data_IF_516358066225
#
_entry.id   IF_516358066225
#
_cell.length_a   1.000
_cell.length_b   1.000
_cell.length_c   1.000
_cell.angle_alpha   90.00
_cell.angle_beta   90.00
_cell.angle_gamma   90.00
#
_symmetry.space_group_name_H-M   'P 1'
#
loop_
_entity.id
_entity.type
_entity.pdbx_description
1 polymer ?
#
# COMPACT_ATOMS: atom_id res chain seq x y z
N UNK A 1 21.33 0.86 -20.09
CA UNK A 1 20.42 0.17 -19.95
C UNK A 1 19.78 -0.23 -18.91
N UNK A 2 20.36 -0.18 -17.87
CA UNK A 2 19.79 -0.91 -16.57
C UNK A 2 18.92 0.08 -15.69
N UNK A 3 19.48 1.92 -16.40
CA UNK A 3 18.27 3.26 -15.64
C UNK A 3 16.94 2.88 -16.15
N UNK A 4 17.38 2.91 -17.13
CA UNK A 4 16.03 2.99 -18.19
C UNK A 4 14.86 1.82 -17.82
N UNK A 5 15.14 0.87 -17.22
CA UNK A 5 14.34 -0.24 -17.08
C UNK A 5 13.78 0.39 -15.48
N UNK A 6 14.64 0.89 -14.83
CA UNK A 6 14.33 0.77 -13.25
C UNK A 6 13.46 2.61 -13.06
N UNK A 7 13.05 3.15 -13.45
CA UNK A 7 12.79 4.40 -13.75
C UNK A 7 10.95 4.03 -14.70
N UNK A 8 11.17 3.25 -15.60
CA UNK A 8 10.19 2.83 -15.82
C UNK A 8 8.97 1.80 -14.63
N UNK A 9 9.61 1.07 -13.28
CA UNK A 9 9.14 0.35 -12.55
C UNK A 9 8.77 1.62 -11.46
N UNK A 10 9.55 2.41 -10.90
CA UNK A 10 9.32 4.14 -10.62
C UNK A 10 7.92 4.75 -10.73
N UNK A 11 8.19 4.61 -12.15
CA UNK A 11 6.69 5.59 -12.47
C UNK A 11 5.50 4.66 -11.96
N UNK A 12 5.62 3.61 -12.28
CA UNK A 12 4.10 2.54 -11.93
C UNK A 12 4.18 2.93 -10.40
N UNK A 13 5.05 3.32 -9.74
CA UNK A 13 4.61 3.40 -8.04
C UNK A 13 4.30 4.92 -8.39
N UNK A 14 4.83 6.18 -8.79
CA UNK A 14 4.37 7.29 -8.90
C UNK A 14 2.77 7.32 -9.22
N UNK A 15 2.32 6.57 -10.34
CA UNK A 15 1.44 6.76 -10.96
C UNK A 15 0.21 6.30 -9.64
N UNK A 16 0.26 5.26 -9.22
CA UNK A 16 -0.26 4.67 -8.63
C UNK A 16 -0.47 5.32 -7.36
N UNK A 17 0.25 5.75 -6.60
CA UNK A 17 0.26 6.40 -5.80
C UNK A 17 -0.62 7.59 -6.18
N UNK A 18 -0.22 8.55 -7.08
CA UNK A 18 -1.30 9.67 -7.01
C UNK A 18 -2.74 9.23 -7.39
N UNK A 19 -2.62 8.10 -8.36
CA UNK A 19 -4.33 7.45 -8.51
C UNK A 19 -5.06 7.43 -6.99
N UNK A 20 -3.86 6.61 -6.01
CA UNK A 20 -4.61 6.45 -4.82
C UNK A 20 -4.89 7.36 -4.09
N UNK A 21 -3.93 8.88 -4.14
CA UNK A 21 -5.05 9.69 -3.72
C UNK A 21 -5.94 10.33 -3.84
N UNK A 22 -5.62 10.18 -5.30
CA UNK A 22 -7.15 10.90 -5.89
C UNK A 22 -8.76 9.80 -5.23
N UNK A 23 -8.58 8.61 -5.37
CA UNK A 23 -9.43 7.60 -4.48
C UNK A 23 -10.17 7.91 -3.07
N UNK A 24 -8.38 8.29 -2.20
CA UNK A 24 -8.82 8.82 -1.29
C UNK A 24 -9.45 10.05 -1.26
N UNK A 25 -8.67 10.91 -1.81
CA UNK A 25 -9.24 12.53 -1.44
C UNK A 25 -10.68 12.31 -2.22
N UNK A 26 -11.37 11.60 -2.89
CA UNK A 26 -12.58 11.42 -3.47
C UNK A 26 -13.61 10.78 -3.02
N UNK A 27 -13.25 9.62 -1.90
CA UNK A 27 -13.58 9.01 -0.68
C UNK A 27 -13.83 10.25 0.19
N UNK A 28 -12.99 10.74 0.63
CA UNK A 28 -12.51 11.44 2.12
C UNK A 28 -14.02 13.12 1.75
N UNK A 29 -13.73 13.13 0.79
CA UNK A 29 -14.92 14.46 0.43
C UNK A 29 -16.13 13.67 0.27
N UNK A 30 -16.35 12.69 0.08
CA UNK A 30 -17.91 11.85 0.40
C UNK A 30 -18.35 11.33 1.44
N UNK A 31 -17.30 10.87 2.43
CA UNK A 31 -17.49 10.91 4.00
C UNK A 31 -18.29 12.16 4.69
N UNK A 32 -17.89 13.36 4.24
CA UNK A 32 -18.34 14.64 4.77
C UNK A 32 -19.41 14.93 4.19
N UNK A 33 -19.96 14.32 3.08
CA UNK A 33 -20.97 14.81 2.71
C UNK A 33 -22.47 14.16 3.92
N UNK A 34 -23.23 15.76 3.97
CA UNK A 34 -24.16 15.45 4.92
C UNK A 34 -25.01 14.20 5.38
N UNK A 35 -25.27 13.64 4.24
CA UNK A 35 -26.22 12.16 4.24
C UNK A 35 -25.78 11.09 4.09
N UNK A 36 -24.36 11.07 3.78
CA UNK A 36 -23.15 9.72 3.72
C UNK A 36 -22.67 9.97 5.40
N UNK A 37 -22.01 10.93 5.68
CA UNK A 37 -21.56 11.18 7.03
C UNK A 37 -23.08 10.82 8.09
N UNK A 38 -24.45 11.60 7.90
CA UNK A 38 -25.53 11.06 8.64
C UNK A 38 -25.78 9.02 9.03
N UNK A 39 -25.58 8.62 7.53
CA UNK A 39 -25.41 7.38 7.79
C UNK A 39 -24.32 6.45 8.07
N UNK A 40 -23.41 7.30 8.01
CA UNK A 40 -21.98 6.42 9.05
C UNK A 40 -21.94 6.72 10.49
N UNK A 41 -22.67 7.85 10.70
CA UNK A 41 -22.56 7.83 12.30
C UNK A 41 -23.81 6.89 12.80
N UNK A 42 -24.90 6.65 11.99
CA UNK A 42 -26.13 5.87 11.97
C UNK A 42 -25.36 4.27 12.40
N UNK A 43 -24.01 3.95 11.99
CA UNK A 43 -23.58 2.83 11.80
C UNK A 43 -22.61 2.29 12.88
N UNK A 44 -21.93 3.60 13.35
CA UNK A 44 -20.94 3.27 14.58
C UNK A 44 -19.79 4.22 14.08
N UNK A 45 -19.71 5.02 12.78
CA UNK A 45 -19.09 5.75 12.92
C UNK A 45 -18.69 7.30 13.51
N UNK A 46 -17.31 7.56 14.37
CA UNK A 46 -15.85 6.87 13.67
C UNK A 46 -15.04 5.58 14.95
N UNK A 47 -16.34 5.33 16.08
CA UNK A 47 -15.19 4.82 17.10
C UNK A 47 -15.41 3.22 17.18
N UNK A 48 -16.54 2.58 16.55
CA UNK A 48 -17.37 1.38 16.74
C UNK A 48 -17.95 0.97 14.90
N UNK A 49 -18.19 -0.05 15.27
CA UNK A 49 -19.27 -0.82 14.29
C UNK A 49 -18.88 -0.70 12.89
N UNK A 50 -19.52 -1.21 11.93
CA UNK A 50 -19.12 -1.01 10.48
C UNK A 50 -18.93 0.28 9.71
N UNK A 51 -19.24 1.19 10.46
CA UNK A 51 -18.98 2.56 9.62
C UNK A 51 -17.41 2.90 10.25
N UNK A 52 -16.87 2.47 11.19
CA UNK A 52 -15.38 2.23 11.21
C UNK A 52 -14.82 1.42 10.23
N UNK A 53 -15.28 0.74 9.34
CA UNK A 53 -14.15 0.11 8.74
C UNK A 53 -14.13 1.06 7.18
N UNK A 54 -15.26 1.64 7.04
CA UNK A 54 -15.54 2.32 6.06
C UNK A 54 -14.75 3.99 5.83
N UNK A 55 -14.87 4.52 7.62
CA UNK A 55 -14.51 5.75 7.34
C UNK A 55 -13.06 6.48 8.11
N UNK A 56 -12.49 5.94 8.94
CA UNK A 56 -10.91 5.85 9.10
C UNK A 56 -10.55 4.50 8.48
N UNK A 57 -10.62 3.71 8.17
CA UNK A 57 -9.66 2.74 8.30
C UNK A 57 -9.69 2.55 6.36
N UNK A 58 -10.26 2.24 5.71
CA UNK A 58 -10.50 2.18 4.48
C UNK A 58 -10.33 2.96 3.56
N UNK A 59 -10.45 4.66 4.29
CA UNK A 59 -9.71 5.68 3.78
C UNK A 59 -8.32 6.15 4.27
N UNK A 60 -8.32 5.68 5.44
CA UNK A 60 -6.64 6.64 5.77
C UNK A 60 -5.66 5.36 5.51
N UNK A 61 -5.89 4.05 5.18
CA UNK A 61 -5.02 3.01 4.22
C UNK A 61 -4.99 3.53 2.92
N UNK A 62 -5.74 3.97 2.54
CA UNK A 62 -5.66 4.50 0.75
C UNK A 62 -5.02 5.18 0.43
N UNK A 63 -5.25 6.36 1.58
CA UNK A 63 -4.17 8.05 1.21
C UNK A 63 -2.97 7.47 2.02
N UNK A 64 -2.99 6.93 3.23
CA UNK A 64 -1.32 6.67 3.51
C UNK A 64 -0.67 5.41 2.67
N UNK A 65 -1.25 4.21 2.57
CA UNK A 65 -0.02 2.84 2.35
C UNK A 65 -0.20 3.42 0.40
N UNK A 66 -1.86 3.48 0.01
CA UNK A 66 -1.89 3.52 -1.27
C UNK A 66 -0.94 4.59 -1.75
N UNK A 67 -1.09 5.84 -1.31
CA UNK A 67 -0.56 7.26 -1.40
C UNK A 67 0.74 7.36 -1.23
N UNK A 68 0.97 7.75 0.36
CA UNK A 68 2.21 8.50 0.72
C UNK A 68 3.11 6.78 0.94
N UNK A 69 2.94 5.66 1.37
CA UNK A 69 3.94 5.09 1.25
C UNK A 69 4.53 4.50 0.44
N UNK A 70 3.40 4.38 -0.96
CA UNK A 70 4.10 3.96 -2.12
C UNK A 70 5.03 4.54 -2.87
N UNK A 71 4.72 6.07 -2.08
CA UNK A 71 5.71 7.59 -3.00
C UNK A 71 7.19 7.24 -2.53
N UNK A 72 7.13 7.32 -1.29
CA UNK A 72 8.30 6.41 -0.32
C UNK A 72 8.64 5.78 -0.27
N UNK A 73 8.60 4.62 -1.35
CA UNK A 73 9.21 3.62 -1.86
C UNK A 73 10.00 4.27 -2.87
N UNK A 74 8.98 4.52 -3.70
CA UNK A 74 9.83 5.18 -5.30
C UNK A 74 10.66 5.79 -5.22
N UNK A 75 10.33 6.97 -4.11
CA UNK A 75 11.70 8.06 -3.32
C UNK A 75 12.77 7.16 -3.31
N UNK A 76 12.25 6.66 -2.47
CA UNK A 76 13.61 5.21 -1.67
C UNK A 76 14.56 4.57 -2.61
N UNK A 77 13.97 4.03 -3.81
CA UNK A 77 14.16 3.55 -4.55
C UNK A 77 15.17 4.23 -5.12
N UNK A 78 14.67 5.53 -5.49
CA UNK A 78 15.45 6.60 -6.67
C UNK A 78 15.99 6.97 -6.08
N UNK A 79 16.37 7.68 -4.78
CA UNK A 79 17.48 8.27 -3.85
C UNK A 79 18.56 7.29 -3.32
N UNK A 80 18.50 6.25 -3.47
CA UNK A 80 18.91 4.73 -2.67
C UNK A 80 20.32 4.68 -3.58
N UNK A 81 20.18 4.51 -4.86
CA UNK A 81 21.80 4.65 -5.83
C UNK A 81 22.17 5.85 -5.93
N UNK A 82 21.88 7.02 -5.18
CA UNK A 82 22.27 8.30 -5.25
C UNK A 82 23.14 8.73 -4.01
N UNK A 83 22.89 8.20 -2.96
CA UNK A 83 23.57 8.30 -1.86
C UNK A 83 24.67 7.48 -1.23
N UNK A 84 23.91 6.15 -2.11
CA UNK A 84 25.16 4.99 -1.70
C UNK A 84 26.05 5.12 -2.60
N UNK A 85 25.58 5.64 -3.51
CA UNK A 85 26.44 5.07 -5.10
C UNK A 85 26.56 3.54 -5.46
N UNK A 86 25.59 2.57 -5.11
CA UNK A 86 25.50 1.64 -5.36
C UNK A 86 24.49 1.48 -6.61
N UNK A 87 24.08 0.04 -7.13
CA UNK A 87 23.24 -0.32 -8.09
C UNK A 87 22.02 -0.89 -7.03
N UNK A 88 21.09 -0.95 -7.72
CA UNK A 88 19.94 -1.54 -6.33
C UNK A 88 20.20 -2.93 -6.78
N UNK A 89 20.20 -3.77 -5.75
CA UNK A 89 20.21 -4.85 -5.89
C UNK A 89 19.12 -6.00 -6.49
N UNK A 90 18.39 -5.49 -6.85
CA UNK A 90 17.46 -6.63 -7.83
C UNK A 90 16.46 -5.61 -8.28
N UNK A 91 16.05 -5.79 -9.55
CA UNK A 91 15.07 -4.87 -9.99
C UNK A 91 13.89 -5.68 -10.22
N UNK A 92 13.99 -6.62 -10.42
CA UNK A 92 13.02 -7.69 -10.14
C UNK A 92 12.16 -7.58 -8.47
N UNK A 93 12.80 -7.43 -7.66
CA UNK A 93 12.37 -7.30 -6.15
C UNK A 93 11.42 -6.28 -6.30
N UNK A 94 11.83 -5.14 -7.01
CA UNK A 94 11.06 -3.40 -7.26
C UNK A 94 9.88 -3.86 -8.24
N UNK A 95 10.12 -4.58 -8.65
CA UNK A 95 8.53 -5.39 -9.38
C UNK A 95 7.76 -5.75 -8.35
N UNK A 96 8.27 -7.28 -7.66
CA UNK A 96 7.53 -7.56 -6.90
C UNK A 96 6.88 -7.27 -5.63
N UNK A 97 8.16 -5.89 -4.69
CA UNK A 97 7.04 -5.04 -3.52
C UNK A 97 5.89 -4.10 -4.22
N UNK A 98 6.05 -3.87 -5.68
CA UNK A 98 5.47 -2.93 -6.20
C UNK A 98 3.87 -3.84 -6.45
N UNK A 99 4.07 -5.37 -6.95
CA UNK A 99 2.41 -5.55 -6.83
C UNK A 99 2.12 -6.50 -5.63
N UNK A 100 2.94 -6.56 -4.40
CA UNK A 100 2.26 -7.43 -3.59
C UNK A 100 2.07 -6.43 -2.57
N UNK A 101 2.30 -4.85 -2.27
CA UNK A 101 2.13 -3.64 -1.77
C UNK A 101 0.61 -3.33 -2.56
N UNK A 102 0.53 -2.92 -3.53
CA UNK A 102 -0.58 -2.66 -4.72
C UNK A 102 -1.89 -3.90 -4.18
N UNK A 103 -1.65 -4.73 -4.97
CA UNK A 103 -2.85 -5.98 -4.52
C UNK A 103 -2.86 -6.11 -3.28
N UNK A 104 -2.27 -5.61 -2.16
CA UNK A 104 -2.31 -5.94 -0.79
C UNK A 104 -3.44 -4.57 -0.44
N UNK A 105 -3.16 -3.30 -0.51
CA UNK A 105 -3.54 -2.43 -0.01
C UNK A 105 -5.12 -2.62 -0.95
N UNK A 106 -5.23 -2.46 -1.88
CA UNK A 106 -6.73 -2.19 -3.24
C UNK A 106 -7.38 -3.26 -2.75
N UNK A 107 -7.02 -4.53 -2.78
CA UNK A 107 -7.56 -5.93 -1.80
C UNK A 107 -8.25 -5.42 -0.43
N UNK A 108 -7.50 -4.55 0.55
CA UNK A 108 -7.78 -4.34 1.66
C UNK A 108 -8.36 -3.54 2.12
N UNK A 109 -8.70 -2.51 0.85
CA UNK A 109 -9.67 -1.11 0.56
C UNK A 109 -10.93 -1.73 0.21
N UNK A 110 -11.24 -2.56 -0.82
CA UNK A 110 -12.10 -3.04 -1.39
C UNK A 110 -12.96 -3.91 -0.33
N UNK A 111 -12.55 -4.80 0.26
CA UNK A 111 -12.65 -5.62 1.24
C UNK A 111 -13.79 -4.75 2.16
N UNK A 112 -12.94 -4.14 2.74
CA UNK A 112 -13.50 -2.92 3.66
C UNK A 112 -15.01 -1.97 3.70
N UNK A 113 -14.49 -1.58 2.01
CA UNK A 113 -15.61 -1.13 1.59
C UNK A 113 -17.26 -2.31 1.44
N UNK A 114 -16.71 -3.22 1.06
CA UNK A 114 -17.68 -4.38 0.57
C UNK A 114 -18.25 -4.74 2.18
N UNK A 115 -17.40 -5.18 3.34
CA UNK A 115 -17.59 -5.43 4.37
C UNK A 115 -18.53 -4.13 5.20
N UNK A 116 -18.16 -2.91 5.04
CA UNK A 116 -18.04 -1.89 5.64
C UNK A 116 -20.02 -1.21 5.42
N UNK A 117 -20.18 -1.84 4.51
CA UNK A 117 -21.52 -1.57 3.66
C UNK A 117 -22.37 -2.47 3.86
N UNK A 118 -22.23 -3.93 3.68
CA UNK A 118 -22.97 -4.87 4.20
C UNK A 118 -22.97 -5.00 5.55
N UNK A 119 -22.38 -4.74 6.83
CA UNK A 119 -22.83 -4.35 7.87
C UNK A 119 -23.56 -3.97 8.03
N UNK A 120 -23.58 -2.27 7.52
CA UNK A 120 -24.11 -1.62 8.09
C UNK A 120 -25.59 -1.46 7.31
N UNK A 121 -25.94 -2.22 5.91
CA UNK A 121 -26.97 -2.56 5.30
C UNK A 121 -28.17 -3.73 6.39
N UNK A 122 -27.23 -4.61 7.29
CA UNK A 122 -27.51 -5.44 8.00
C UNK A 122 -28.01 -4.82 9.42
N UNK A 123 -27.07 -3.99 9.73
CA UNK A 123 -27.73 -3.65 11.04
C UNK A 123 -28.89 -2.75 11.03
N UNK A 124 -29.64 -2.27 9.91
CA UNK A 124 -30.68 -1.76 9.99
C UNK A 124 -31.74 -2.85 9.48
N UNK A 125 -31.65 -3.89 9.04
CA UNK A 125 -32.27 -4.73 8.32
C UNK A 125 -32.73 -5.73 9.19
N UNK A 126 -31.50 -6.65 9.58
CA UNK A 126 -31.43 -8.13 10.10
C UNK A 126 -30.26 -8.23 10.48
N UNK A 127 -30.31 -7.77 12.07
CA UNK A 127 -29.36 -7.57 12.72
C UNK A 127 -28.56 -9.23 13.38
N UNK A 128 -29.33 -10.02 13.39
CA UNK A 128 -29.04 -11.47 13.49
C UNK A 128 -28.04 -11.99 12.63
N UNK A 129 -28.12 -11.27 11.52
CA UNK A 129 -27.23 -11.64 10.13
C UNK A 129 -25.73 -11.68 10.49
N UNK A 130 -25.71 -10.39 11.52
CA UNK A 130 -24.30 -9.85 11.21
C UNK A 130 -23.49 -10.72 11.69
N UNK A 131 -23.83 -11.37 13.05
CA UNK A 131 -22.73 -12.49 13.78
C UNK A 131 -21.91 -13.78 12.89
N UNK A 132 -22.78 -14.11 11.26
CA UNK A 132 -22.72 -14.93 10.14
C UNK A 132 -22.02 -14.22 9.44
N UNK A 133 -22.09 -12.90 8.70
CA UNK A 133 -21.20 -12.12 8.36
C UNK A 133 -19.62 -12.08 8.87
N UNK A 134 -19.39 -11.31 10.20
CA UNK A 134 -18.18 -11.75 10.58
C UNK A 134 -17.12 -12.82 10.77
N UNK A 135 -18.12 -14.06 10.36
CA UNK A 135 -16.92 -15.34 10.69
C UNK A 135 -15.96 -15.25 8.87
N UNK A 136 -16.50 -14.34 8.44
CA UNK A 136 -15.64 -14.50 7.31
C UNK A 136 -14.58 -13.17 6.90
N UNK A 137 -15.04 -12.32 7.77
CA UNK A 137 -14.36 -10.57 7.67
C UNK A 137 -12.59 -11.23 8.01
N UNK A 138 -12.49 -11.69 9.01
CA UNK A 138 -10.95 -11.59 10.12
C UNK A 138 -10.52 -12.29 9.08
N UNK A 139 -10.79 -13.46 8.46
CA UNK A 139 -9.79 -14.53 7.94
C UNK A 139 -9.14 -13.51 6.16
N UNK A 140 -10.38 -13.00 5.51
CA UNK A 140 -9.93 -12.08 4.07
C UNK A 140 -9.73 -11.13 4.77
N UNK A 141 -9.69 -10.30 5.65
CA UNK A 141 -8.77 -9.16 5.77
C UNK A 141 -7.37 -9.33 6.25
N UNK A 142 -7.17 -10.55 6.89
CA UNK A 142 -5.97 -11.60 7.63
C UNK A 142 -5.25 -11.68 6.23
N UNK A 143 -5.56 -12.73 5.26
CA UNK A 143 -4.70 -12.64 4.12
C UNK A 143 -4.42 -11.10 2.73
N UNK A 144 -5.53 -10.03 2.95
CA UNK A 144 -4.84 -9.40 2.20
C UNK A 144 -3.80 -8.29 3.09
N UNK A 145 -3.48 -8.13 4.61
CA UNK A 145 -2.72 -7.60 5.06
C UNK A 145 -1.34 -8.39 5.28
N UNK A 146 -1.34 -9.91 5.21
CA UNK A 146 -0.32 -10.45 4.69
C UNK A 146 0.08 -10.55 3.67
N UNK A 147 -0.35 -10.48 2.75
CA UNK A 147 -0.03 -9.95 1.09
C UNK A 147 0.30 -8.76 0.90
N UNK A 148 0.38 -7.42 2.12
CA UNK A 148 0.36 -6.12 1.89
C UNK A 148 1.69 -6.38 2.66
N UNK A 149 1.98 -6.89 3.83
CA UNK A 149 3.36 -7.42 4.61
C UNK A 149 4.25 -7.77 4.30
N UNK A 150 3.61 -9.14 2.99
CA UNK A 150 5.27 -9.68 2.25
C UNK A 150 5.43 -8.53 1.28
N UNK A 151 5.06 -7.78 0.86
CA UNK A 151 5.31 -6.58 0.00
C UNK A 151 6.47 -5.94 0.99
N UNK A 152 5.65 -5.67 1.90
CA UNK A 152 7.09 -4.21 2.86
C UNK A 152 7.98 -5.70 3.14
N UNK A 153 8.21 -6.74 3.51
CA UNK A 153 9.77 -7.42 3.71
C UNK A 153 10.21 -7.55 2.50
N UNK A 154 9.40 -7.41 1.40
CA UNK A 154 10.66 -7.51 -0.08
C UNK A 154 10.73 -6.03 -0.05
N UNK A 155 10.44 -5.09 0.11
CA UNK A 155 10.98 -3.78 0.13
C UNK A 155 12.08 -4.08 1.25
N UNK A 156 12.24 -4.44 2.33
CA UNK A 156 12.94 -3.96 3.65
C UNK A 156 14.53 -4.85 3.10
N UNK A 157 13.95 -5.62 2.80
CA UNK A 157 14.74 -7.03 1.93
C UNK A 157 16.19 -6.49 0.96
N UNK A 158 15.65 -5.89 -0.45
CA UNK A 158 15.95 -4.96 -1.36
C UNK A 158 16.87 -3.71 -0.85
N UNK A 159 16.29 -2.90 -0.13
CA UNK A 159 17.38 -2.05 0.59
C UNK A 159 18.04 -2.26 1.77
N UNK A 160 18.14 -3.39 2.39
CA UNK A 160 19.36 -3.64 3.24
C UNK A 160 20.10 -4.29 1.94
N UNK A 161 19.69 -5.31 1.31
CA UNK A 161 20.70 -6.05 0.78
C UNK A 161 21.11 -4.90 -0.53
N UNK A 162 20.68 -4.15 -0.64
CA UNK A 162 21.53 -2.73 -1.61
C UNK A 162 22.42 -1.28 -0.83
N UNK A 163 22.08 -1.26 0.58
CA UNK A 163 23.05 -1.19 1.09
C UNK A 163 24.22 -2.01 1.97
N UNK A 164 24.01 -3.32 2.19
CA UNK A 164 25.20 -4.29 2.78
C UNK A 164 26.13 -4.69 1.77
N UNK A 165 25.65 -4.50 0.34
CA UNK A 165 26.21 -5.07 -0.97
C UNK A 165 27.52 -4.50 -1.15
N UNK A 166 28.96 -5.34 -1.23
CA UNK A 166 30.10 -4.55 -1.44
C UNK A 166 30.12 -3.61 -2.58
N UNK A 167 30.76 -2.47 -2.25
CA UNK A 167 30.70 -1.35 -3.98
C UNK A 167 31.02 -2.43 -5.03
N UNK A 168 30.73 -2.51 -6.07
CA UNK A 168 30.64 -2.98 -7.52
C UNK A 168 32.72 -2.81 -8.15
N UNK A 169 32.71 -3.93 -7.72
CA UNK A 169 34.25 -4.08 -8.10
C UNK A 169 35.01 -3.51 -9.63
N UNK A 170 33.97 -2.29 -10.33
CA UNK A 170 34.45 -1.47 -11.46
C UNK A 170 35.49 -0.45 -10.62
N UNK A 171 35.30 -0.20 -9.35
CA UNK A 171 36.66 0.61 -8.89
C UNK A 171 38.13 -0.02 -8.37
N UNK A 172 37.97 -1.20 -8.49
CA UNK A 172 39.46 -1.77 -8.23
C UNK A 172 40.12 -2.15 -9.75
N UNK A 173 39.29 -2.16 -10.74
CA UNK A 173 40.16 -2.08 -12.26
C UNK A 173 40.55 -1.34 -12.62
N UNK A 174 40.27 0.28 -12.34
CA UNK A 174 40.81 1.99 -12.38
C UNK A 174 42.25 1.99 -12.00
N UNK A 175 42.25 1.24 -10.62
CA UNK A 175 43.51 1.36 -9.64
C UNK A 175 44.38 0.70 -9.93
N UNK A 176 43.93 -0.78 -10.62
CA UNK A 176 45.18 -1.88 -11.20
C UNK A 176 45.69 -1.83 -12.08
N UNK A 177 45.71 -1.02 -13.07
CA UNK A 177 45.43 -0.55 -14.87
C UNK A 177 46.72 1.13 -14.30
N UNK A 178 46.81 1.27 -13.19
CA UNK A 178 47.76 2.72 -13.16
C UNK A 178 48.97 2.06 -12.13
N UNK A 179 49.72 1.18 -11.91
CA UNK A 179 50.39 0.41 -11.74
C UNK A 179 51.53 0.23 -12.65
#
# INVERSE_FOLDING_TARGET
MSKDILHRHLLKFLLLSAFSFFIGTVHGALQVMPPIRAWLDSIGSPYGGPGHMIDPLAHAHMNLVGGVVLLAMCVTFYLLPIFTGKKIYSTRLVDHTFWWVSTGVYSFYVIQMVFGIWEGLLMHSAPEQISAAHRFYGPVMAISGSTMLIGFCTFLANVLLTITASPSSDKNLLNSASV
#
